data_IF_583475071854
#
_entry.id   IF_583475071854
#
_cell.length_a   1.000
_cell.length_b   1.000
_cell.length_c   1.000
_cell.angle_alpha   90.00
_cell.angle_beta   90.00
_cell.angle_gamma   90.00
#
_symmetry.space_group_name_H-M   'P 1'
#
loop_
_entity.id
_entity.type
_entity.pdbx_description
1 polymer ?
#
# COMPACT_ATOMS: atom_id res chain seq x y z
N UNK A 1 13.12 11.32 6.03
CA UNK A 1 12.70 10.90 7.02
C UNK A 1 11.53 11.72 8.01
N UNK A 2 12.51 12.92 7.94
CA UNK A 2 11.64 13.88 8.74
C UNK A 2 10.11 14.51 7.72
N UNK A 3 9.98 14.39 6.63
CA UNK A 3 9.06 14.83 5.60
C UNK A 3 8.22 13.96 5.93
N UNK A 4 8.22 12.55 5.90
CA UNK A 4 6.87 11.64 6.58
C UNK A 4 6.33 11.91 7.61
N UNK A 5 7.44 12.38 8.16
CA UNK A 5 6.54 12.17 9.80
C UNK A 5 5.70 13.63 9.98
N UNK A 6 6.13 14.46 9.35
CA UNK A 6 5.64 15.62 9.44
C UNK A 6 4.38 15.52 8.33
N UNK A 7 4.36 14.67 7.14
CA UNK A 7 3.54 14.76 6.00
C UNK A 7 2.16 13.73 7.21
N UNK A 8 2.51 12.55 8.07
CA UNK A 8 1.62 11.81 8.74
C UNK A 8 1.04 12.47 9.72
N UNK A 9 1.71 13.31 10.26
CA UNK A 9 1.00 14.45 11.22
C UNK A 9 -0.34 15.50 10.96
N UNK A 10 0.24 16.13 9.44
CA UNK A 10 -0.78 16.80 8.87
C UNK A 10 -2.05 16.30 8.07
N UNK A 11 -2.03 14.75 8.00
CA UNK A 11 -3.08 13.71 7.55
C UNK A 11 -3.89 13.23 8.90
N UNK A 12 -3.36 13.63 10.00
CA UNK A 12 -3.83 12.88 11.62
C UNK A 12 -5.25 13.63 11.96
N UNK A 13 -5.76 13.47 11.51
CA UNK A 13 -7.37 13.82 12.45
C UNK A 13 -6.86 14.13 13.87
N UNK A 14 -7.60 15.45 14.41
CA UNK A 14 -7.46 16.04 15.28
C UNK A 14 -7.87 15.52 16.97
N UNK A 15 -8.71 14.31 16.99
CA UNK A 15 -8.90 13.69 17.87
C UNK A 15 -7.34 11.84 18.27
N UNK A 16 -6.78 12.58 17.09
CA UNK A 16 -5.95 11.11 16.86
C UNK A 16 -4.78 11.47 18.26
N UNK A 17 -3.88 10.66 18.36
CA UNK A 17 -3.04 10.73 19.55
C UNK A 17 -1.40 10.36 18.72
N UNK A 18 -0.45 10.98 19.25
CA UNK A 18 0.97 11.16 18.61
C UNK A 18 1.08 9.57 18.83
N UNK A 19 0.76 8.92 19.44
CA UNK A 19 0.96 7.45 19.59
C UNK A 19 0.41 6.68 18.42
N UNK A 20 -0.81 6.67 18.13
CA UNK A 20 -1.55 6.31 16.70
C UNK A 20 -0.66 6.58 15.42
N UNK A 21 -0.36 7.97 15.11
CA UNK A 21 0.52 7.99 14.45
C UNK A 21 1.58 7.11 13.82
N UNK A 22 2.45 7.29 15.15
CA UNK A 22 4.18 6.00 15.65
C UNK A 22 3.59 5.39 15.43
N UNK A 23 2.32 4.36 15.53
CA UNK A 23 2.08 2.91 15.46
C UNK A 23 1.91 3.12 13.93
N UNK A 24 1.52 4.09 13.26
CA UNK A 24 1.60 3.89 11.53
C UNK A 24 2.73 3.10 11.04
N UNK A 25 3.88 4.86 11.54
CA UNK A 25 4.83 5.07 10.66
C UNK A 25 5.93 3.70 11.17
N UNK A 26 5.86 3.00 12.28
CA UNK A 26 6.28 1.37 12.99
C UNK A 26 5.97 0.29 12.14
N UNK A 27 4.50 0.28 11.70
CA UNK A 27 3.65 -0.66 11.18
C UNK A 27 3.43 -1.92 12.44
N UNK A 28 2.76 -0.72 13.25
CA UNK A 28 2.61 -1.88 14.38
C UNK A 28 1.12 -2.92 13.70
N UNK A 29 1.21 -3.99 13.71
CA UNK A 29 0.41 -5.05 13.42
C UNK A 29 -0.69 -5.36 14.20
N UNK A 30 -1.84 -4.28 13.80
CA UNK A 30 -3.06 -4.34 15.16
C UNK A 30 -3.90 -3.65 13.77
N UNK A 31 -5.31 -4.19 14.09
CA UNK A 31 -6.44 -3.92 13.24
C UNK A 31 -7.29 -2.51 13.48
N UNK A 32 -6.64 -2.05 14.43
CA UNK A 32 -6.88 -0.44 14.83
C UNK A 32 -5.97 0.41 14.02
N UNK A 33 -4.61 -0.18 13.45
CA UNK A 33 -3.53 0.59 12.92
C UNK A 33 -3.55 0.65 12.22
N UNK A 34 -4.28 -0.68 11.20
CA UNK A 34 -4.68 -0.28 9.82
C UNK A 34 -5.70 -0.01 9.47
N UNK A 35 -6.87 0.42 10.34
CA UNK A 35 -8.19 1.33 10.10
C UNK A 35 -8.03 2.80 10.55
N UNK A 36 -6.92 3.05 11.26
CA UNK A 36 -6.02 4.25 11.45
C UNK A 36 -5.80 4.56 10.04
N UNK A 37 -4.72 4.05 9.77
CA UNK A 37 -4.11 4.52 8.81
C UNK A 37 -4.75 4.60 7.36
N UNK A 38 -5.98 3.77 7.29
CA UNK A 38 -6.72 3.53 5.91
C UNK A 38 -7.71 4.99 5.90
N UNK A 39 -8.21 4.96 7.13
CA UNK A 39 -9.09 6.05 7.61
C UNK A 39 -8.60 7.64 7.37
N UNK A 40 -7.19 7.92 7.35
CA UNK A 40 -6.65 8.89 7.31
C UNK A 40 -5.67 9.20 5.49
N UNK A 41 -6.08 8.28 5.34
CA UNK A 41 -5.50 8.26 4.16
C UNK A 41 -3.51 7.66 3.69
N UNK A 42 -3.45 6.97 5.20
CA UNK A 42 -1.75 6.98 5.47
C UNK A 42 -1.69 6.26 4.88
N UNK A 43 -1.90 4.81 4.19
CA UNK A 43 -1.72 3.51 4.35
C UNK A 43 -0.13 3.31 3.53
N UNK A 44 -0.04 4.11 2.79
CA UNK A 44 1.73 4.75 1.92
C UNK A 44 3.14 4.69 2.92
N UNK A 45 2.35 5.23 4.04
CA UNK A 45 3.13 5.52 5.35
C UNK A 45 3.43 4.44 6.04
N UNK A 46 2.22 3.82 5.86
CA UNK A 46 2.50 2.45 7.33
C UNK A 46 3.82 1.46 6.93
N UNK A 47 4.42 0.86 8.13
CA UNK A 47 5.53 0.11 8.23
C UNK A 47 6.65 1.26 7.56
N UNK A 48 7.13 2.54 7.04
CA UNK A 48 7.68 3.46 6.29
C UNK A 48 9.09 3.38 6.91
N UNK A 49 8.62 3.72 8.25
CA UNK A 49 9.64 3.72 9.46
C UNK A 49 9.62 3.02 10.92
N UNK A 50 10.19 1.54 10.13
CA UNK A 50 10.19 0.44 11.15
C UNK A 50 10.89 0.73 12.69
N UNK A 51 12.35 1.09 12.43
CA UNK A 51 12.93 1.30 13.08
C UNK A 51 13.29 2.38 14.12
N UNK A 52 12.20 3.42 13.90
CA UNK A 52 11.55 4.82 14.65
C UNK A 52 11.63 4.28 16.05
N UNK A 53 12.61 4.99 16.80
CA UNK A 53 12.47 4.73 18.11
C UNK A 53 11.22 5.72 18.59
N UNK A 54 10.59 5.38 19.90
CA UNK A 54 9.49 6.34 20.41
C UNK A 54 9.88 7.52 20.98
N UNK A 55 10.95 7.78 21.72
CA UNK A 55 11.63 9.09 22.53
C UNK A 55 12.27 9.56 20.88
N UNK A 56 12.97 9.37 20.11
CA UNK A 56 13.14 10.11 19.15
C UNK A 56 12.56 10.68 18.01
N UNK A 57 10.94 10.25 17.99
CA UNK A 57 10.26 10.50 17.19
C UNK A 57 9.19 11.31 18.43
N UNK A 58 8.93 11.65 19.73
CA UNK A 58 8.66 12.42 20.48
C UNK A 58 9.47 13.91 20.53
N UNK A 59 11.11 13.79 20.11
CA UNK A 59 12.10 14.61 20.14
C UNK A 59 11.74 15.60 19.15
N UNK A 60 11.28 14.93 18.01
CA UNK A 60 10.91 15.58 16.58
C UNK A 60 9.74 16.41 16.88
N UNK A 61 9.03 15.78 17.57
CA UNK A 61 7.64 16.50 17.71
C UNK A 61 8.16 18.01 18.58
N UNK A 62 8.54 17.91 19.30
CA UNK A 62 9.15 19.06 20.12
C UNK A 62 9.86 19.89 19.16
N UNK A 63 10.62 19.51 18.33
CA UNK A 63 11.07 20.42 17.10
C UNK A 63 10.96 21.12 16.09
N UNK A 64 9.79 20.40 15.68
CA UNK A 64 8.81 20.62 14.53
C UNK A 64 8.91 22.07 13.84
N UNK A 65 8.61 22.88 14.35
CA UNK A 65 8.32 24.52 13.79
C UNK A 65 9.97 24.81 13.47
N UNK A 66 11.10 24.24 13.27
CA UNK A 66 12.27 24.74 12.47
C UNK A 66 12.42 24.17 11.04
N UNK A 67 11.37 23.37 10.82
CA UNK A 67 11.31 22.65 9.36
C UNK A 67 10.70 23.36 8.32
N UNK A 68 11.49 24.25 7.07
CA UNK A 68 11.16 24.16 5.86
C UNK A 68 10.68 22.93 5.23
N UNK A 69 9.44 23.28 4.87
CA UNK A 69 9.75 22.11 3.92
C UNK A 69 10.18 21.67 2.85
N UNK A 70 10.85 21.77 1.86
CA UNK A 70 11.24 21.48 0.27
C UNK A 70 10.83 20.75 -0.23
N UNK A 71 10.22 19.81 0.51
CA UNK A 71 9.49 18.04 -0.31
C UNK A 71 8.26 18.09 0.31
N UNK A 72 7.45 17.21 -0.53
CA UNK A 72 5.85 16.40 -0.14
C UNK A 72 6.22 15.25 -0.48
N UNK A 73 5.96 14.79 0.67
CA UNK A 73 5.41 13.24 0.59
C UNK A 73 4.22 12.86 -0.09
N UNK A 74 4.17 11.83 -1.55
CA UNK A 74 2.96 12.06 -1.75
C UNK A 74 2.64 10.45 -0.86
N UNK A 75 0.95 10.33 -1.42
CA UNK A 75 0.49 9.57 -0.43
C UNK A 75 -0.03 8.57 -1.41
N UNK A 76 -0.78 7.30 -0.89
CA UNK A 76 -1.30 6.65 -2.03
C UNK A 76 -2.75 5.81 -1.25
N UNK A 77 -3.80 5.73 -1.45
CA UNK A 77 -4.78 5.40 -0.75
C UNK A 77 -4.90 3.64 -0.06
N UNK A 78 -4.09 3.01 -1.40
CA UNK A 78 -4.75 1.67 -1.39
C UNK A 78 -3.80 0.97 -1.00
N UNK A 79 -2.29 1.21 -0.73
CA UNK A 79 -1.15 0.38 -1.13
C UNK A 79 0.01 0.92 0.28
N UNK A 80 0.62 -0.22 1.17
CA UNK A 80 1.36 0.07 2.20
C UNK A 80 2.67 0.09 1.47
N UNK A 81 3.61 1.01 2.19
CA UNK A 81 4.70 1.18 2.14
C UNK A 81 5.58 0.05 1.78
N UNK A 82 5.33 -1.41 2.20
CA UNK A 82 6.22 -2.77 2.04
C UNK A 82 5.39 -3.27 0.90
N UNK A 83 4.33 -3.50 0.35
CA UNK A 83 3.82 -3.93 -0.71
C UNK A 83 3.89 -3.19 -2.08
N UNK A 84 4.38 -1.70 -2.38
CA UNK A 84 4.84 -1.02 -3.03
C UNK A 84 6.72 -1.36 -3.63
N UNK A 85 7.21 -1.30 -2.08
CA UNK A 85 8.44 -2.06 -1.95
C UNK A 85 8.28 -3.52 -2.98
N UNK A 86 7.37 -4.25 -2.37
CA UNK A 86 7.65 -5.45 -2.80
C UNK A 86 7.36 -5.83 -4.20
N UNK A 87 6.26 -4.80 -4.94
CA UNK A 87 5.66 -4.27 -6.11
C UNK A 87 7.14 -4.17 -7.29
N UNK A 88 7.57 -2.99 -6.55
CA UNK A 88 8.98 -2.86 -7.14
C UNK A 88 10.05 -3.81 -6.96
N UNK A 89 9.75 -4.71 -6.41
CA UNK A 89 11.24 -5.95 -6.39
C UNK A 89 10.40 -6.73 -7.15
N UNK A 90 9.20 -7.29 -7.54
CA UNK A 90 8.80 -8.31 -8.32
C UNK A 90 8.97 -7.38 -10.06
N UNK A 91 8.94 -6.04 -10.26
CA UNK A 91 9.43 -5.20 -11.45
C UNK A 91 10.86 -5.70 -11.83
N UNK A 92 11.98 -5.44 -10.60
CA UNK A 92 13.26 -5.72 -10.50
C UNK A 92 13.66 -7.43 -11.34
N UNK A 93 13.04 -8.35 -10.73
CA UNK A 93 12.88 -9.31 -10.81
C UNK A 93 12.43 -9.66 -12.26
N UNK A 94 11.54 -9.34 -12.78
CA UNK A 94 11.03 -9.69 -13.88
C UNK A 94 11.77 -9.03 -14.89
N UNK A 95 13.00 -8.05 -14.88
CA UNK A 95 13.31 -7.14 -15.70
C UNK A 95 14.55 -8.06 -15.70
N UNK A 96 15.55 -8.75 -14.67
CA UNK A 96 16.44 -9.63 -14.43
C UNK A 96 15.96 -11.04 -15.40
N UNK A 97 14.85 -11.21 -14.85
CA UNK A 97 14.33 -12.84 -15.71
C UNK A 97 14.30 -11.82 -17.49
N UNK A 98 13.69 -11.37 -17.87
CA UNK A 98 13.63 -10.99 -19.61
C UNK A 98 14.78 -11.19 -19.49
N UNK A 99 15.54 -10.48 -19.46
CA UNK A 99 16.99 -9.75 -20.04
C UNK A 99 18.01 -11.01 -19.96
N UNK A 100 18.08 -12.12 -18.47
CA UNK A 100 19.27 -13.30 -18.81
C UNK A 100 18.81 -14.44 -19.99
N UNK A 101 17.38 -13.84 -19.93
CA UNK A 101 16.36 -15.57 -20.63
C UNK A 101 16.39 -14.81 -21.87
N UNK A 102 16.70 -13.20 -22.30
CA UNK A 102 17.04 -13.06 -23.73
C UNK A 102 18.71 -13.46 -24.23
N UNK A 103 19.17 -13.41 -23.30
CA UNK A 103 20.57 -14.08 -23.48
C UNK A 103 20.98 -15.81 -23.21
N UNK A 104 20.12 -16.04 -23.40
CA UNK A 104 19.48 -17.56 -23.10
C UNK A 104 20.57 -17.81 -21.61
N UNK A 105 20.58 -17.71 -20.51
CA UNK A 105 21.41 -17.68 -19.63
C UNK A 105 19.93 -18.23 -18.52
N UNK A 106 19.77 -19.22 -17.64
CA UNK A 106 18.92 -19.78 -17.09
C UNK A 106 19.28 -20.20 -15.47
N UNK A 107 21.08 -19.98 -15.23
CA UNK A 107 21.46 -19.84 -13.95
C UNK A 107 22.00 -18.76 -13.38
N UNK A 108 20.82 -17.72 -13.29
CA UNK A 108 21.43 -16.07 -12.80
C UNK A 108 20.66 -16.85 -11.35
N UNK A 109 21.14 -16.25 -10.16
CA UNK A 109 20.38 -16.20 -8.98
C UNK A 109 19.62 -14.51 -8.76
N UNK A 110 18.06 -15.18 -8.38
CA UNK A 110 17.34 -14.24 -8.26
C UNK A 110 17.16 -13.33 -7.52
N UNK A 111 17.15 -11.99 -7.74
CA UNK A 111 17.57 -10.90 -6.80
C UNK A 111 16.46 -10.72 -5.38
N UNK A 112 15.41 -11.40 -5.70
CA UNK A 112 14.74 -11.59 -4.53
C UNK A 112 14.26 -13.27 -4.06
N UNK A 113 14.23 -13.29 -2.92
CA UNK A 113 14.44 -14.98 -2.73
C UNK A 113 13.01 -15.06 -1.64
N UNK A 114 12.04 -13.89 -2.12
CA UNK A 114 10.43 -14.33 -1.65
C UNK A 114 9.41 -15.03 -2.63
N UNK A 115 9.34 -16.33 -2.21
CA UNK A 115 8.74 -16.83 -3.06
C UNK A 115 7.43 -16.59 -3.64
N UNK A 116 6.18 -15.96 -2.66
CA UNK A 116 5.55 -14.95 -3.36
C UNK A 116 5.39 -13.98 -4.70
N UNK A 117 6.78 -12.84 -4.21
CA UNK A 117 7.51 -12.63 -5.44
C UNK A 117 7.31 -13.17 -6.91
N UNK A 118 8.96 -14.26 -6.83
CA UNK A 118 8.83 -15.29 -7.41
C UNK A 118 8.09 -15.90 -7.91
N UNK A 119 6.98 -16.53 -7.23
CA UNK A 119 5.92 -16.96 -8.15
C UNK A 119 4.92 -15.73 -9.41
N UNK A 120 4.87 -14.95 -8.39
CA UNK A 120 4.00 -13.24 -9.34
C UNK A 120 5.06 -13.27 -10.74
N UNK A 121 6.09 -13.21 -10.57
CA UNK A 121 7.01 -13.34 -11.33
C UNK A 121 6.81 -13.87 -12.60
N UNK A 122 7.13 -15.36 -12.19
CA UNK A 122 7.24 -16.94 -12.86
C UNK A 122 5.51 -16.37 -13.60
N UNK A 123 4.28 -16.66 -13.24
CA UNK A 123 2.96 -16.39 -13.82
C UNK A 123 3.08 -15.30 -14.79
N UNK A 124 3.55 -13.83 -14.36
CA UNK A 124 3.84 -12.88 -15.49
C UNK A 124 4.86 -13.15 -16.38
N UNK A 125 5.75 -13.77 -16.38
CA UNK A 125 6.96 -14.12 -17.12
C UNK A 125 6.07 -14.97 -18.51
N UNK A 126 5.33 -16.55 -17.79
CA UNK A 126 5.36 -17.24 -18.71
C UNK A 126 3.89 -16.93 -19.68
N UNK A 127 3.23 -15.71 -19.06
CA UNK A 127 2.28 -14.67 -19.88
C UNK A 127 2.53 -13.90 -21.26
N UNK A 128 3.85 -13.35 -20.40
CA UNK A 128 4.71 -12.25 -22.02
C UNK A 128 4.73 -13.46 -22.65
N UNK A 129 5.39 -14.50 -22.12
CA UNK A 129 6.63 -15.58 -23.51
C UNK A 129 5.42 -16.36 -24.14
N UNK A 130 3.97 -16.72 -23.74
CA UNK A 130 2.88 -17.84 -24.40
C UNK A 130 2.71 -16.34 -25.01
N UNK A 131 2.18 -15.04 -24.64
CA UNK A 131 1.60 -14.17 -25.79
C UNK A 131 2.55 -13.28 -26.98
N UNK A 132 3.75 -13.54 -26.77
CA UNK A 132 4.86 -12.89 -27.50
C UNK A 132 4.84 -11.58 -27.29
N UNK A 133 4.25 -10.87 -26.00
CA UNK A 133 4.82 -9.75 -25.32
C UNK A 133 5.84 -9.11 -25.04
N UNK A 134 7.05 -9.33 -25.62
CA UNK A 134 8.41 -8.79 -25.04
C UNK A 134 8.64 -7.35 -25.46
N UNK A 135 8.40 -6.90 -26.56
CA UNK A 135 8.24 -5.71 -27.18
C UNK A 135 7.36 -5.11 -25.88
N UNK A 136 6.08 -5.18 -25.86
CA UNK A 136 5.05 -4.67 -24.97
C UNK A 136 5.56 -4.08 -23.88
N UNK A 137 6.31 -5.17 -23.26
CA UNK A 137 6.69 -5.14 -21.76
C UNK A 137 7.56 -3.98 -21.82
N UNK A 138 8.59 -4.05 -22.79
CA UNK A 138 10.11 -3.14 -22.69
C UNK A 138 9.20 -1.69 -22.77
N UNK A 139 8.15 -1.97 -23.80
CA UNK A 139 7.77 -0.10 -23.68
C UNK A 139 6.92 -0.01 -22.53
N UNK A 140 6.00 -0.74 -21.86
CA UNK A 140 5.47 -0.09 -20.67
C UNK A 140 6.36 -0.10 -19.85
N UNK A 141 7.69 -0.82 -19.57
CA UNK A 141 8.56 -0.30 -18.71
C UNK A 141 9.37 1.04 -18.65
N UNK A 142 9.38 1.23 -20.22
CA UNK A 142 9.94 2.69 -20.38
C UNK A 142 8.80 3.46 -20.04
N UNK A 143 7.84 3.59 -20.42
CA UNK A 143 6.51 4.82 -20.28
C UNK A 143 6.59 4.77 -18.53
N UNK A 144 6.31 3.77 -17.50
CA UNK A 144 6.13 3.57 -16.68
C UNK A 144 7.57 4.79 -16.12
N UNK A 145 8.59 4.49 -16.27
CA UNK A 145 10.07 5.01 -15.62
C UNK A 145 9.70 6.39 -16.46
N UNK A 146 9.58 6.85 -17.54
CA UNK A 146 9.08 8.07 -18.25
C UNK A 146 8.04 9.00 -17.10
N UNK A 147 6.83 8.33 -16.80
CA UNK A 147 5.92 8.90 -15.96
C UNK A 147 6.35 8.90 -15.05
N UNK A 148 7.09 8.53 -14.12
CA UNK A 148 7.65 8.58 -12.83
C UNK A 148 8.44 9.78 -12.90
N UNK A 149 9.36 10.16 -13.69
CA UNK A 149 9.99 11.27 -14.17
C UNK A 149 9.33 12.71 -14.31
N UNK A 150 8.61 12.45 -15.12
CA UNK A 150 7.77 13.58 -15.49
C UNK A 150 7.19 13.99 -13.83
N UNK A 151 7.12 13.51 -13.30
CA UNK A 151 6.50 14.01 -11.95
C UNK A 151 7.75 14.17 -10.94
N UNK A 152 8.59 14.46 -11.27
CA UNK A 152 9.81 13.85 -10.37
C UNK A 152 11.66 13.74 -10.38
N UNK A 153 12.21 13.49 -10.00
CA UNK A 153 13.39 12.83 -9.98
C UNK A 153 13.06 11.38 -9.73
N UNK A 154 13.52 10.73 -10.55
CA UNK A 154 12.98 9.12 -10.65
C UNK A 154 14.73 8.57 -9.99
N UNK A 155 14.50 7.56 -8.95
CA UNK A 155 16.05 6.93 -8.84
C UNK A 155 15.81 5.38 -9.17
N UNK A 156 14.44 4.87 -9.18
CA UNK A 156 14.10 3.57 -9.08
C UNK A 156 15.22 2.51 -10.05
N UNK A 157 15.51 3.69 -10.98
CA UNK A 157 16.10 2.59 -12.76
C UNK A 157 17.60 2.35 -12.23
N UNK A 158 18.24 3.39 -11.13
CA UNK A 158 19.36 2.60 -10.74
C UNK A 158 19.30 1.01 -10.23
N UNK A 159 18.00 0.82 -9.55
CA UNK A 159 18.43 -0.82 -9.07
C UNK A 159 17.56 -1.66 -9.44
N UNK A 160 17.67 -1.47 -11.20
CA UNK A 160 17.11 -2.66 -11.83
C UNK A 160 18.63 -3.65 -12.79
N UNK A 161 18.26 -4.47 -12.22
CA UNK A 161 19.26 -5.58 -13.01
C UNK A 161 19.23 -6.29 -14.50
N UNK A 162 20.25 -5.99 -15.50
CA UNK A 162 20.21 -6.75 -16.53
C UNK A 162 21.17 -7.47 -16.21
N UNK A 163 21.13 -8.16 -17.51
CA UNK A 163 22.10 -9.31 -18.00
C UNK A 163 23.94 -8.76 -17.90
N UNK A 164 23.97 -8.08 -18.73
CA UNK A 164 25.35 -7.03 -18.34
C UNK A 164 25.56 -5.92 -17.38
N UNK A 165 24.43 -5.27 -17.12
CA UNK A 165 24.49 -4.43 -15.99
C UNK A 165 24.13 -4.77 -14.87
N UNK A 166 24.84 -4.85 -13.93
CA UNK A 166 24.81 -4.49 -12.12
C UNK A 166 23.96 -3.54 -11.38
N UNK A 167 22.82 -3.84 -10.85
CA UNK A 167 22.22 -2.68 -10.20
C UNK A 167 23.23 -1.90 -9.10
N UNK A 168 22.79 -0.99 -8.98
CA UNK A 168 23.30 0.12 -7.78
C UNK A 168 22.67 -0.27 -6.38
N UNK A 169 24.03 -0.11 -5.84
CA UNK A 169 23.43 0.07 -4.01
C UNK A 169 23.16 1.42 -3.86
N UNK A 170 22.09 1.43 -2.94
CA UNK A 170 21.44 2.85 -2.11
C UNK A 170 22.68 3.77 -2.00
N UNK A 171 23.79 2.98 -1.45
CA UNK A 171 25.12 4.03 -1.21
C UNK A 171 25.56 4.81 -2.52
N UNK A 172 25.66 4.07 -3.35
CA UNK A 172 26.11 4.42 -4.96
C UNK A 172 25.20 5.24 -5.61
N UNK A 173 23.90 4.86 -5.36
CA UNK A 173 22.94 5.76 -5.90
C UNK A 173 23.10 7.27 -5.24
N UNK A 174 23.16 7.38 -3.90
CA UNK A 174 23.38 8.62 -3.04
C UNK A 174 24.74 9.44 -2.98
N UNK A 175 25.48 8.50 -3.67
CA UNK A 175 26.83 9.44 -3.90
C UNK A 175 27.01 9.73 -5.63
N UNK A 176 26.49 9.34 -6.39
CA UNK A 176 26.22 9.85 -7.85
C UNK A 176 24.98 10.92 -8.42
N UNK A 177 23.98 11.18 -6.83
CA UNK A 177 23.31 11.86 -7.15
C UNK A 177 23.37 13.51 -6.02
N UNK A 178 24.25 13.06 -5.14
CA UNK A 178 24.69 14.03 -4.02
C UNK A 178 23.69 14.80 -3.31
N UNK A 179 22.99 13.50 -3.22
CA UNK A 179 22.07 12.91 -1.64
C UNK A 179 22.33 12.66 -0.49
N UNK A 180 21.77 12.68 0.24
CA UNK A 180 21.43 11.99 1.34
C UNK A 180 21.29 10.95 1.49
N UNK A 181 21.11 9.79 2.11
CA UNK A 181 20.62 8.40 2.20
C UNK A 181 18.96 8.80 2.72
N UNK A 182 18.67 10.09 3.45
CA UNK A 182 16.92 10.08 3.55
C UNK A 182 16.84 11.12 2.87
N UNK A 183 17.46 11.81 1.88
CA UNK A 183 16.67 12.28 1.19
C UNK A 183 16.32 11.38 -0.05
N UNK A 184 17.28 10.42 -0.35
CA UNK A 184 17.12 9.60 -1.61
C UNK A 184 16.41 8.84 -1.07
N UNK A 185 15.93 8.27 0.25
CA UNK A 185 14.25 7.65 1.25
C UNK A 185 13.25 8.39 0.12
N UNK A 186 13.05 9.45 0.66
CA UNK A 186 11.93 10.20 0.64
C UNK A 186 11.37 10.40 -0.95
N UNK A 187 12.71 10.58 -2.10
CA UNK A 187 12.51 10.03 -2.94
C UNK A 187 11.86 9.34 -3.61
N UNK A 188 12.27 8.14 -3.41
CA UNK A 188 12.22 6.80 -3.80
C UNK A 188 10.48 6.27 -3.35
N UNK A 189 10.34 6.75 -2.09
CA UNK A 189 8.92 6.25 -1.47
C UNK A 189 8.04 7.37 -2.38
N UNK A 190 8.32 8.47 -2.95
CA UNK A 190 7.43 9.31 -4.22
C UNK A 190 7.31 8.40 -5.07
N UNK A 191 8.42 8.03 -5.76
CA UNK A 191 8.86 7.02 -6.69
C UNK A 191 7.46 6.15 -6.75
N UNK A 192 7.83 5.03 -5.73
CA UNK A 192 7.34 4.24 -5.34
C UNK A 192 5.36 4.51 -5.48
N UNK A 193 5.03 5.57 -4.75
CA UNK A 193 3.63 5.80 -4.80
C UNK A 193 3.52 6.60 -6.41
N UNK A 194 4.11 7.07 -7.01
CA UNK A 194 3.65 7.62 -8.80
C UNK A 194 3.43 5.73 -9.13
N UNK A 195 4.31 5.22 -9.29
CA UNK A 195 4.74 4.19 -9.47
C UNK A 195 3.53 2.99 -9.48
N UNK A 196 3.12 3.14 -8.42
CA UNK A 196 1.58 2.45 -7.94
C UNK A 196 0.04 3.22 -8.94
N UNK A 197 0.46 4.46 -9.00
CA UNK A 197 -0.73 5.25 -9.25
C UNK A 197 -0.87 4.99 -10.64
N UNK A 198 0.34 4.68 -11.97
CA UNK A 198 0.65 4.08 -13.36
C UNK A 198 0.23 2.99 -13.07
N UNK A 199 0.61 1.98 -12.88
CA UNK A 199 -0.25 0.90 -12.77
C UNK A 199 -1.39 0.58 -12.50
N UNK A 200 -1.82 1.52 -12.06
CA UNK A 200 -3.42 1.34 -11.80
C UNK A 200 -4.36 2.33 -13.12
N UNK A 201 -3.31 2.73 -13.13
CA UNK A 201 -4.27 3.87 -14.62
C UNK A 201 -4.82 3.30 -15.84
N UNK A 202 -5.13 2.07 -16.18
CA UNK A 202 -5.36 1.08 -16.50
C UNK A 202 -4.16 0.96 -17.97
N UNK A 203 -3.10 1.52 -18.41
CA UNK A 203 -2.36 1.76 -19.31
C UNK A 203 -1.47 0.36 -19.77
N UNK A 204 -1.19 -0.01 -18.17
CA UNK A 204 0.19 -0.72 -18.28
C UNK A 204 -0.79 -2.26 -17.88
N UNK A 205 -1.25 -3.28 -19.00
CA UNK A 205 -1.41 -4.29 -19.25
C UNK A 205 -0.81 -5.82 -18.42
N UNK A 206 0.61 -5.55 -18.68
CA UNK A 206 1.44 -6.36 -18.44
C UNK A 206 1.97 -6.49 -17.07
N UNK A 207 1.98 -4.97 -16.58
CA UNK A 207 3.06 -4.56 -15.36
C UNK A 207 2.00 -4.49 -14.45
N UNK A 208 0.74 -4.04 -14.85
CA UNK A 208 -0.69 -4.16 -13.40
C UNK A 208 -0.62 -5.67 -13.08
N UNK A 209 -0.34 -6.54 -13.86
CA UNK A 209 -0.03 -8.16 -13.34
C UNK A 209 0.47 -8.58 -12.01
N UNK A 210 1.68 -7.75 -11.74
CA UNK A 210 2.47 -8.24 -10.76
C UNK A 210 2.49 -7.28 -9.87
N UNK A 211 1.48 -6.32 -9.25
CA UNK A 211 0.94 -5.70 -7.90
C UNK A 211 0.52 -6.47 -7.01
N UNK A 212 1.63 -6.27 -6.26
CA UNK A 212 1.09 -7.08 -4.79
C UNK A 212 0.87 -6.43 -3.68
N UNK A 213 -0.06 -7.44 -3.24
CA UNK A 213 -1.57 -6.85 -2.39
C UNK A 213 -0.47 -7.74 -0.97
N UNK A 214 -0.74 -6.21 0.42
CA UNK A 214 -0.19 -6.27 1.31
C UNK A 214 -0.37 -7.59 2.09
N UNK A 215 0.71 -8.18 3.14
CA UNK A 215 -0.18 -9.34 3.73
C UNK A 215 -1.03 -9.63 4.85
N UNK A 216 -1.62 -10.25 4.70
CA UNK A 216 -2.86 -10.43 5.66
C UNK A 216 -2.17 -10.86 6.64
N UNK A 217 -3.00 -10.42 8.10
CA UNK A 217 -2.31 -11.51 9.14
C UNK A 217 -2.89 -12.84 9.37
N UNK A 218 -1.71 -14.25 9.87
CA UNK A 218 -2.24 -15.28 9.97
C UNK A 218 -4.04 -15.66 9.75
N UNK A 219 -4.66 -14.77 11.15
CA UNK A 219 -5.65 -15.34 11.47
C UNK A 219 -6.69 -14.58 10.33
N UNK A 220 -6.30 -13.60 9.94
CA UNK A 220 -7.14 -12.47 9.20
C UNK A 220 -6.96 -13.43 7.86
N UNK A 221 -5.98 -14.07 6.93
CA UNK A 221 -5.99 -14.96 6.08
C UNK A 221 -6.85 -16.42 6.13
N UNK A 222 -7.22 -17.22 7.43
CA UNK A 222 -7.91 -17.95 7.76
C UNK A 222 -9.12 -17.77 7.86
N UNK A 223 -9.18 -16.29 8.39
CA UNK A 223 -11.22 -16.01 7.91
C UNK A 223 -10.87 -15.45 6.36
N UNK A 224 -10.51 -15.00 5.94
CA UNK A 224 -10.06 -14.75 4.09
C UNK A 224 -10.68 -15.59 3.21
N UNK A 225 -9.81 -16.97 3.64
CA UNK A 225 -10.12 -18.66 2.77
C UNK A 225 -11.76 -18.54 3.03
N UNK A 226 -11.97 -18.94 4.70
CA UNK A 226 -13.35 -19.11 4.78
C UNK A 226 -14.51 -18.54 3.81
N UNK A 227 -14.56 -17.24 4.16
CA UNK A 227 -15.50 -16.27 3.59
C UNK A 227 -15.04 -16.57 1.64
N UNK A 228 -14.29 -16.70 1.02
CA UNK A 228 -14.04 -17.67 0.15
C UNK A 228 -14.95 -18.75 -0.13
N UNK A 229 -14.81 -19.64 0.91
CA UNK A 229 -15.56 -21.04 0.92
C UNK A 229 -17.03 -20.66 0.76
N UNK A 230 -17.59 -19.04 1.06
CA UNK A 230 -19.15 -18.99 1.72
C UNK A 230 -19.53 -18.82 2.87
N UNK A 231 -19.01 -19.23 4.02
CA UNK A 231 -19.14 -19.48 5.37
C UNK A 231 -19.36 -17.90 5.95
N UNK A 232 -20.54 -17.98 6.87
CA UNK A 232 -20.94 -17.08 7.65
C UNK A 232 -19.62 -16.18 8.33
N UNK A 233 -19.82 -15.30 8.94
CA UNK A 233 -18.72 -14.53 9.69
C UNK A 233 -19.24 -15.33 10.83
N UNK A 234 -20.73 -15.80 11.77
CA UNK A 234 -21.09 -16.43 12.46
C UNK A 234 -20.11 -17.21 12.46
N UNK A 235 -20.71 -18.14 11.25
CA UNK A 235 -19.94 -19.96 11.30
C UNK A 235 -18.20 -19.77 11.30
N UNK A 236 -17.39 -18.91 11.17
CA UNK A 236 -16.19 -18.49 10.72
C UNK A 236 -16.06 -18.08 12.65
N UNK A 237 -16.34 -17.04 13.07
CA UNK A 237 -16.17 -16.95 14.52
C UNK A 237 -16.33 -18.15 15.62
N UNK A 238 -17.36 -18.93 15.68
CA UNK A 238 -17.55 -20.27 15.83
C UNK A 238 -16.54 -21.32 15.95
N UNK A 239 -15.81 -21.71 14.78
CA UNK A 239 -14.68 -22.34 14.09
C UNK A 239 -13.51 -21.93 14.55
N UNK A 240 -13.10 -20.60 14.77
CA UNK A 240 -11.89 -20.09 15.37
C UNK A 240 -11.96 -19.75 16.95
N UNK A 241 -13.10 -20.16 17.66
CA UNK A 241 -13.21 -19.89 18.97
C UNK A 241 -13.13 -18.35 19.23
N UNK A 242 -13.65 -17.48 18.90
CA UNK A 242 -13.59 -15.53 18.56
C UNK A 242 -14.88 -15.47 18.52
N UNK A 243 -14.58 -13.86 19.05
CA UNK A 243 -16.02 -13.26 19.42
C UNK A 243 -16.26 -12.28 17.67
N UNK A 244 -17.51 -12.68 17.45
CA UNK A 244 -17.75 -11.66 16.14
C UNK A 244 -17.35 -10.57 15.90
N UNK A 245 -16.83 -9.71 16.39
CA UNK A 245 -15.51 -8.92 16.75
C UNK A 245 -14.72 -8.72 16.12
N UNK A 246 -14.08 -9.91 16.37
CA UNK A 246 -13.08 -9.92 16.01
C UNK A 246 -12.44 -10.52 14.96
N UNK A 247 -13.82 -11.27 14.25
CA UNK A 247 -13.92 -11.58 12.63
C UNK A 247 -14.56 -10.03 11.78
N UNK A 248 -15.03 -9.59 12.31
CA UNK A 248 -15.23 -7.95 11.34
C UNK A 248 -14.22 -7.26 11.53
N UNK A 249 -13.40 -7.32 12.60
CA UNK A 249 -12.04 -6.63 12.58
C UNK A 249 -10.90 -7.22 11.22
N UNK A 250 -11.15 -8.72 11.18
CA UNK A 250 -10.90 -9.43 10.00
C UNK A 250 -11.13 -8.87 8.78
N UNK A 251 -12.12 -9.20 8.55
CA UNK A 251 -13.03 -8.47 7.41
C UNK A 251 -12.76 -6.73 7.21
N UNK A 252 -12.88 -6.52 7.79
CA UNK A 252 -12.25 -4.70 7.87
C UNK A 252 -10.18 -4.98 7.16
N UNK A 253 -9.69 -5.71 7.31
CA UNK A 253 -8.18 -5.68 7.32
C UNK A 253 -8.50 -6.13 5.94
N UNK A 254 -9.14 -7.28 5.45
CA UNK A 254 -9.44 -7.53 4.14
C UNK A 254 -9.77 -6.77 2.98
N UNK A 255 -10.83 -6.06 3.93
CA UNK A 255 -11.12 -5.30 2.62
C UNK A 255 -9.98 -4.10 2.66
N UNK A 256 -9.41 -3.17 3.67
CA UNK A 256 -8.44 -2.68 3.78
C UNK A 256 -7.11 -2.59 3.21
N UNK A 257 -6.42 -4.22 2.76
CA UNK A 257 -5.58 -4.48 1.92
C UNK A 257 -5.82 -4.62 0.73
N UNK A 258 -7.64 -4.60 0.34
CA UNK A 258 -8.11 -4.75 -0.89
C UNK A 258 -8.00 -6.35 -2.05
N UNK A 259 -8.63 -7.54 -0.03
CA UNK A 259 -8.50 -8.57 -0.98
C UNK A 259 -10.13 -9.20 -1.77
N UNK A 260 -11.08 -7.91 -1.00
CA UNK A 260 -12.35 -8.53 -1.21
C UNK A 260 -12.84 -6.71 -1.15
N UNK A 261 -13.61 -6.33 -2.54
CA UNK A 261 -14.44 -5.06 -2.37
C UNK A 261 -15.67 -5.41 -2.87
N UNK A 262 -17.04 -6.18 -2.41
CA UNK A 262 -17.87 -6.42 -2.10
C UNK A 262 -18.65 -5.92 -1.35
N UNK A 263 -18.88 -4.44 -0.62
CA UNK A 263 -18.85 -4.17 0.46
C UNK A 263 -20.77 -3.97 0.24
N UNK A 264 -21.55 -4.35 -0.97
CA UNK A 264 -22.59 -4.76 -0.61
C UNK A 264 -23.22 -6.18 0.35
N UNK A 265 -21.72 -6.80 0.78
CA UNK A 265 -22.15 -7.98 1.52
C UNK A 265 -22.91 -7.34 3.05
N UNK A 266 -22.45 -6.27 3.45
CA UNK A 266 -22.69 -5.56 4.92
C UNK A 266 -22.54 -4.41 4.93
N UNK A 267 -23.46 -3.52 3.26
CA UNK A 267 -24.24 -2.22 3.82
C UNK A 267 -24.96 -2.12 2.38
N UNK A 268 -26.58 -1.91 2.88
CA UNK A 268 -27.57 -1.73 1.76
C UNK A 268 -26.88 -0.48 0.68
N UNK A 269 -27.01 -0.70 -0.01
CA UNK A 269 -26.64 0.41 -1.22
C UNK A 269 -27.84 1.86 -0.56
N UNK A 270 -28.63 2.08 -0.63
CA UNK A 270 -29.19 3.38 0.02
C UNK A 270 -28.60 3.71 1.56
N UNK A 271 -28.26 2.96 2.48
CA UNK A 271 -27.48 3.28 3.41
C UNK A 271 -25.76 3.96 2.85
N UNK A 272 -25.41 3.15 2.07
CA UNK A 272 -24.22 3.46 1.83
C UNK A 272 -23.92 4.77 0.94
N UNK A 273 -24.97 5.46 0.27
CA UNK A 273 -25.04 6.65 -0.14
C UNK A 273 -25.66 7.89 0.37
N UNK A 274 -26.27 7.63 1.58
CA UNK A 274 -26.80 8.34 2.75
C UNK A 274 -25.62 8.56 3.07
N UNK A 275 -24.77 7.39 3.38
CA UNK A 275 -23.40 7.66 4.78
C UNK A 275 -22.53 8.23 3.93
N UNK A 276 -22.01 8.21 2.46
CA UNK A 276 -21.35 8.72 1.72
C UNK A 276 -21.21 10.03 1.77
N UNK A 277 -22.31 10.59 1.21
CA UNK A 277 -22.70 11.66 1.40
C UNK A 277 -22.53 13.04 2.66
N UNK A 278 -22.66 12.02 3.45
CA UNK A 278 -22.78 12.91 5.25
C UNK A 278 -21.45 13.07 5.54
N UNK A 279 -20.48 11.89 5.45
CA UNK A 279 -18.87 11.17 5.40
C UNK A 279 -18.05 12.58 4.76
N UNK A 280 -18.48 13.22 3.93
CA UNK A 280 -17.76 13.43 2.63
C UNK A 280 -17.60 15.03 3.17
N UNK A 281 -18.75 15.65 4.05
CA UNK A 281 -18.63 17.02 4.37
C UNK A 281 -18.25 16.88 5.71
N UNK A 282 -18.31 15.57 6.44
CA UNK A 282 -18.06 15.80 7.74
C UNK A 282 -16.85 14.53 8.17
N UNK A 283 -15.61 14.71 7.13
CA UNK A 283 -14.49 13.95 7.15
C UNK A 283 -13.63 14.45 8.14
N UNK A 284 -13.24 13.07 9.44
CA UNK A 284 -12.31 13.08 10.19
C UNK A 284 -12.95 13.34 11.63
N UNK A 285 -14.36 13.24 11.70
CA UNK A 285 -15.18 12.67 12.83
C UNK A 285 -14.87 11.45 13.41
N UNK A 286 -15.11 11.41 14.99
CA UNK A 286 -14.86 10.12 16.13
C UNK A 286 -16.42 9.51 14.93
N UNK A 287 -16.33 7.91 14.93
CA UNK A 287 -16.96 7.25 15.26
C UNK A 287 -18.66 7.00 16.13
N UNK A 288 -18.45 7.84 16.86
CA UNK A 288 -19.46 8.14 18.23
C UNK A 288 -20.75 9.02 17.28
N UNK A 289 -19.61 10.15 16.43
CA UNK A 289 -20.50 10.93 15.73
C UNK A 289 -21.60 10.69 14.73
N UNK A 290 -20.99 9.49 14.04
CA UNK A 290 -21.09 8.56 12.88
C UNK A 290 -22.48 8.01 13.31
N UNK A 291 -22.22 7.23 14.00
CA UNK A 291 -23.40 6.51 15.30
C UNK A 291 -24.46 7.35 15.59
N UNK A 292 -24.65 8.63 16.14
CA UNK A 292 -25.45 9.46 16.40
C UNK A 292 -26.44 9.88 15.25
N UNK A 293 -25.56 9.95 13.94
CA UNK A 293 -26.46 10.93 13.47
C UNK A 293 -26.92 9.46 11.91
N UNK A 294 -26.52 8.37 12.30
CA UNK A 294 -26.91 6.48 12.10
C UNK A 294 -26.91 5.78 13.04
N UNK A 295 -28.14 5.92 13.31
CA UNK A 295 -28.37 4.41 14.76
C UNK A 295 -28.55 3.41 13.99
N UNK A 296 -29.01 2.96 12.83
CA UNK A 296 -29.38 1.83 12.04
C UNK A 296 -28.07 0.95 12.08
N UNK A 297 -26.95 1.79 11.57
CA UNK A 297 -25.83 1.37 10.86
C UNK A 297 -24.89 1.05 12.64
N UNK A 298 -24.44 -0.74 12.53
CA UNK A 298 -23.47 -0.60 13.36
C UNK A 298 -22.30 -0.22 13.39
N UNK A 299 -21.26 -0.05 14.58
CA UNK A 299 -19.92 0.33 14.25
C UNK A 299 -19.10 0.23 13.34
N UNK A 300 -19.22 -1.29 12.85
CA UNK A 300 -18.67 -2.33 11.84
C UNK A 300 -18.90 -2.04 10.31
N UNK A 301 -19.92 -1.39 10.43
CA UNK A 301 -20.46 -0.68 9.47
C UNK A 301 -20.18 0.47 8.56
N UNK A 302 -20.22 1.02 9.50
CA UNK A 302 -19.53 2.31 9.83
C UNK A 302 -18.24 2.79 9.37
N UNK A 303 -17.24 1.64 9.98
CA UNK A 303 -15.76 1.32 9.70
C UNK A 303 -16.05 1.05 7.66
N UNK A 304 -16.86 0.04 7.57
CA UNK A 304 -16.79 -0.84 6.08
C UNK A 304 -16.85 0.80 5.00
N UNK A 305 -17.57 1.17 5.38
CA UNK A 305 -18.31 2.47 4.50
C UNK A 305 -17.08 3.36 4.19
N UNK A 306 -16.52 3.86 6.10
CA UNK A 306 -15.14 4.77 6.03
C UNK A 306 -13.65 4.55 4.95
N UNK A 307 -13.75 2.64 5.24
CA UNK A 307 -12.82 2.12 4.22
C UNK A 307 -12.92 2.39 2.80
N UNK A 308 -14.07 1.66 2.86
CA UNK A 308 -14.84 1.63 1.10
C UNK A 308 -14.39 3.21 0.44
N UNK A 309 -14.71 4.43 1.37
CA UNK A 309 -14.31 6.08 0.66
C UNK A 309 -13.29 6.04 0.75
N UNK A 310 -12.25 5.93 1.70
CA UNK A 310 -11.17 6.78 1.57
C UNK A 310 -10.05 5.69 1.06
N UNK A 311 -10.59 4.65 0.26
CA UNK A 311 -9.83 3.87 -0.33
C UNK A 311 -10.15 4.23 -1.97
N UNK A 312 -11.33 4.67 -2.43
CA UNK A 312 -12.20 5.09 -3.33
C UNK A 312 -12.55 3.83 -4.34
N UNK A 313 -12.98 2.83 -3.07
CA UNK A 313 -13.75 1.66 -4.31
C UNK A 313 -15.26 2.32 -3.89
N UNK A 314 -15.57 3.32 -2.94
CA UNK A 314 -17.20 3.74 -3.06
C UNK A 314 -16.73 4.99 -3.38
N UNK A 315 -17.81 5.38 -4.33
CA UNK A 315 -17.32 7.14 -4.24
C UNK A 315 -19.48 7.66 -4.41
N UNK A 316 -19.08 8.72 -3.87
CA UNK A 316 -20.39 9.79 -3.74
C UNK A 316 -20.96 9.87 -5.25
N UNK A 317 -22.12 9.75 -6.15
CA UNK A 317 -22.38 9.63 -7.37
C UNK A 317 -22.97 10.75 -7.35
#
# INVERSE_FOLDING_TARGET
MQHIIKTALQQTFNYKTNKSIYNILVGKKSHQTFFDACSQQQLSLYHSLPLLKYPSFELFLENITEFNAEMEIMLHPRYTFESMGQTFQAIQLLVQTMSNTMQQDFRFVPISQNNKIQETVKIVYNYIKENKLQIDFENELHNLFKAITLKGPCYLHYYLQGYDEPMYTRQQVSLIEKLSQQQLFEYEMNNLVTMMFELKSGEYTILSKIIMKPTLLNQTYITYTRLLEQFTMEDIAAQQQVKINTIEDHVLEILIKGYMSNYDDYVEQEDQLQFLNFYQQHRGERLKFYKEQFDTLSYFQLKVLIVGFERGDLNVA
#
